data_IF_585769024862
#
_entry.id   IF_585769024862
#
_cell.length_a   1.000
_cell.length_b   1.000
_cell.length_c   1.000
_cell.angle_alpha   90.00
_cell.angle_beta   90.00
_cell.angle_gamma   90.00
#
_symmetry.space_group_name_H-M   'P 1'
#
loop_
_entity.id
_entity.type
_entity.pdbx_description
1 polymer ?
#
# COMPACT_ATOMS: atom_id res chain seq x y z
N UNK A 1 47.42 -63.60 24.84
CA UNK A 1 46.01 -63.25 24.28
C UNK A 1 46.33 -62.28 23.65
N UNK A 2 46.83 -62.30 22.60
CA UNK A 2 46.89 -60.78 21.42
C UNK A 2 45.27 -60.30 20.70
N UNK A 3 44.69 -59.24 21.43
CA UNK A 3 43.56 -59.25 20.30
C UNK A 3 43.93 -58.10 19.53
N UNK A 4 44.02 -58.35 18.24
CA UNK A 4 43.86 -57.30 17.29
C UNK A 4 42.69 -56.83 17.41
N UNK A 5 42.67 -55.51 17.59
CA UNK A 5 41.55 -54.37 16.87
C UNK A 5 41.69 -54.38 15.44
N UNK A 6 41.05 -54.71 14.85
CA UNK A 6 40.72 -54.80 13.79
C UNK A 6 40.45 -53.07 12.92
N UNK A 7 40.83 -52.06 12.98
CA UNK A 7 40.50 -51.04 12.38
C UNK A 7 40.11 -51.05 11.31
N UNK A 8 38.62 -50.34 11.31
CA UNK A 8 37.73 -50.60 9.46
C UNK A 8 38.38 -49.00 9.54
N UNK A 9 38.92 -48.97 8.40
CA UNK A 9 39.24 -47.64 7.70
C UNK A 9 37.90 -47.44 7.10
N UNK A 10 37.03 -46.77 7.73
CA UNK A 10 35.55 -45.88 6.61
C UNK A 10 36.61 -45.28 5.53
N UNK A 11 36.07 -46.14 4.77
CA UNK A 11 36.07 -45.55 3.49
C UNK A 11 35.08 -43.57 3.15
N UNK A 12 36.15 -42.91 3.24
CA UNK A 12 35.90 -41.57 3.42
C UNK A 12 35.06 -41.77 1.29
N UNK A 13 33.76 -41.63 1.00
CA UNK A 13 33.19 -41.94 0.24
C UNK A 13 33.18 -40.31 -0.32
N UNK A 14 33.93 -39.77 -1.56
CA UNK A 14 33.92 -38.17 -2.08
C UNK A 14 32.48 -38.33 -3.08
N UNK A 15 32.16 -37.12 -2.68
CA UNK A 15 31.51 -36.64 -3.79
C UNK A 15 31.02 -36.73 -5.12
N UNK A 16 30.57 -37.37 -5.75
CA UNK A 16 30.21 -37.59 -7.07
C UNK A 16 29.82 -36.09 -8.03
N UNK A 17 30.57 -36.27 -8.91
CA UNK A 17 30.24 -34.75 -10.00
C UNK A 17 28.72 -34.35 -10.28
N UNK A 18 28.15 -36.00 -10.65
CA UNK A 18 26.54 -35.52 -10.85
C UNK A 18 25.69 -35.41 -9.46
N UNK A 19 26.09 -35.72 -8.29
CA UNK A 19 25.41 -35.47 -6.97
C UNK A 19 25.82 -33.54 -6.52
N UNK A 20 26.71 -32.98 -7.18
CA UNK A 20 26.91 -31.89 -7.26
C UNK A 20 26.32 -30.80 -8.33
N UNK A 21 25.77 -31.33 -9.46
CA UNK A 21 25.56 -30.62 -10.78
C UNK A 21 24.02 -31.01 -10.34
N UNK A 22 23.11 -32.03 -9.65
CA UNK A 22 22.02 -32.11 -8.96
C UNK A 22 21.62 -30.95 -8.40
N UNK A 23 22.25 -30.54 -7.11
CA UNK A 23 21.80 -29.63 -5.97
C UNK A 23 22.50 -28.68 -6.69
N UNK A 24 22.99 -28.47 -7.76
CA UNK A 24 23.27 -26.69 -8.39
C UNK A 24 21.96 -26.90 -9.12
N UNK A 25 21.67 -27.53 -10.26
CA UNK A 25 20.30 -27.38 -10.37
C UNK A 25 19.02 -26.85 -10.03
N UNK A 26 19.15 -27.88 -8.69
CA UNK A 26 17.87 -27.69 -8.37
C UNK A 26 18.37 -26.73 -7.32
N UNK A 27 19.36 -26.07 -6.92
CA UNK A 27 19.57 -24.89 -6.17
C UNK A 27 19.06 -23.53 -7.05
N UNK A 28 19.54 -23.76 -8.26
CA UNK A 28 19.22 -22.90 -9.73
C UNK A 28 17.56 -22.16 -9.67
N UNK A 29 17.04 -23.51 -9.67
CA UNK A 29 15.38 -23.40 -9.82
C UNK A 29 14.83 -22.96 -8.66
N UNK A 30 15.34 -23.23 -7.16
CA UNK A 30 14.85 -22.46 -6.13
C UNK A 30 15.35 -20.71 -6.26
N UNK A 31 16.29 -20.22 -6.62
CA UNK A 31 16.70 -18.84 -7.19
C UNK A 31 16.12 -18.22 -8.33
N UNK A 32 15.74 -19.03 -9.24
CA UNK A 32 14.44 -18.70 -10.56
C UNK A 32 13.60 -17.88 -10.08
N UNK A 33 12.76 -19.00 -8.97
CA UNK A 33 11.25 -18.84 -8.53
C UNK A 33 11.29 -17.93 -7.10
N UNK A 34 12.56 -17.01 -6.89
CA UNK A 34 12.05 -16.22 -5.60
C UNK A 34 12.59 -14.54 -6.15
N UNK A 35 13.42 -15.03 -7.28
CA UNK A 35 13.48 -13.35 -7.96
C UNK A 35 12.37 -13.12 -9.07
N UNK A 36 11.64 -14.16 -9.47
CA UNK A 36 10.16 -13.96 -9.90
C UNK A 36 9.08 -13.28 -8.71
N UNK A 37 9.25 -14.06 -7.39
CA UNK A 37 8.07 -13.76 -6.57
C UNK A 37 8.70 -12.52 -5.52
N UNK A 38 9.86 -11.89 -5.40
CA UNK A 38 10.21 -11.27 -4.57
C UNK A 38 9.60 -10.15 -4.94
N UNK A 39 9.21 -9.20 -6.49
CA UNK A 39 8.83 -8.14 -6.20
C UNK A 39 7.53 -7.73 -6.28
N UNK A 40 6.93 -9.11 -6.75
CA UNK A 40 5.14 -8.99 -6.28
C UNK A 40 4.80 -8.54 -4.97
N UNK A 41 5.59 -9.75 -4.11
CA UNK A 41 5.78 -9.47 -2.82
C UNK A 41 5.58 -7.83 -1.81
N UNK A 42 7.12 -7.79 -2.60
CA UNK A 42 7.42 -6.29 -2.35
C UNK A 42 6.36 -4.91 -2.66
N UNK A 43 5.84 -5.26 -3.76
CA UNK A 43 4.36 -4.30 -3.66
C UNK A 43 3.12 -4.33 -3.10
N UNK A 44 2.70 -6.07 -2.47
CA UNK A 44 1.79 -6.18 -1.53
C UNK A 44 1.75 -5.60 -0.38
N UNK A 45 3.23 -5.53 -0.12
CA UNK A 45 3.41 -4.83 1.36
C UNK A 45 3.24 -3.50 1.22
N UNK A 46 3.97 -2.84 0.25
CA UNK A 46 3.84 -1.38 -0.11
C UNK A 46 2.30 -1.02 -0.30
N UNK A 47 1.22 -1.64 -0.17
CA UNK A 47 0.01 -1.43 -0.76
C UNK A 47 -0.55 -1.46 0.25
N UNK A 48 -0.47 -2.69 1.20
CA UNK A 48 -0.81 -2.18 2.39
C UNK A 48 -0.24 -1.55 3.80
N UNK A 49 1.00 -1.00 3.27
CA UNK A 49 1.16 -0.01 4.40
C UNK A 49 0.66 1.38 3.81
N UNK A 50 0.12 1.82 2.52
CA UNK A 50 -0.25 2.68 2.02
C UNK A 50 -1.56 3.05 2.54
N UNK A 51 -2.45 1.28 2.57
CA UNK A 51 -3.65 1.59 3.28
C UNK A 51 -3.70 1.55 4.74
N UNK A 52 -2.83 1.49 5.69
CA UNK A 52 -2.98 1.49 6.97
C UNK A 52 -2.62 2.84 6.65
N UNK A 53 -1.38 3.47 6.03
CA UNK A 53 -1.32 5.39 6.40
C UNK A 53 -3.08 5.92 6.15
N UNK A 54 -3.72 5.45 4.91
CA UNK A 54 -4.79 6.04 4.96
C UNK A 54 -5.77 5.79 6.22
N UNK A 55 -5.78 4.54 7.05
CA UNK A 55 -7.08 4.34 7.75
C UNK A 55 -5.99 5.27 9.44
N UNK A 56 -4.46 5.61 9.02
CA UNK A 56 -4.20 6.46 10.66
C UNK A 56 -4.86 8.11 9.94
N UNK A 57 -4.94 8.04 8.59
CA UNK A 57 -5.13 9.54 8.24
C UNK A 57 -6.68 9.66 8.71
N UNK A 58 -7.61 8.89 8.47
CA UNK A 58 -8.60 8.58 8.57
C UNK A 58 -9.30 8.91 10.04
N UNK A 59 -8.19 8.36 10.48
CA UNK A 59 -8.75 8.35 12.76
C UNK A 59 -8.30 9.45 13.31
N UNK A 60 -6.89 10.29 12.22
CA UNK A 60 -6.46 11.91 12.40
C UNK A 60 -7.81 12.53 12.49
N UNK A 61 -8.44 12.09 11.33
CA UNK A 61 -9.99 13.41 10.32
C UNK A 61 -10.65 13.45 11.76
N UNK A 62 -11.04 11.89 12.00
CA UNK A 62 -12.50 11.70 12.84
C UNK A 62 -11.76 12.25 14.48
N UNK A 63 -10.94 12.16 14.98
CA UNK A 63 -10.18 12.73 15.96
C UNK A 63 -10.42 14.72 16.12
N UNK A 64 -10.31 15.04 14.87
CA UNK A 64 -10.08 16.21 14.19
C UNK A 64 -11.58 16.97 14.52
N UNK A 65 -12.39 16.25 13.95
CA UNK A 65 -13.72 16.42 13.91
C UNK A 65 -14.95 16.82 14.93
N UNK A 66 -14.24 15.75 15.82
CA UNK A 66 -14.65 15.20 17.85
C UNK A 66 -14.15 16.77 17.99
N UNK A 67 -12.69 17.21 18.00
CA UNK A 67 -12.50 18.29 18.87
C UNK A 67 -13.51 19.32 18.22
N UNK A 68 -13.56 19.59 16.97
CA UNK A 68 -14.39 20.98 16.47
C UNK A 68 -15.98 20.71 16.23
N UNK A 69 -16.64 20.27 17.08
CA UNK A 69 -18.02 19.71 16.97
C UNK A 69 -18.45 19.06 15.81
N UNK A 70 -17.67 18.03 15.10
CA UNK A 70 -17.92 17.46 13.56
C UNK A 70 -17.67 18.24 12.80
N UNK A 71 -17.23 19.67 12.64
CA UNK A 71 -17.29 20.67 11.95
C UNK A 71 -15.77 20.41 11.05
N UNK A 72 -15.30 19.74 9.53
CA UNK A 72 -14.51 19.83 8.77
C UNK A 72 -14.05 21.26 8.03
N UNK A 73 -14.66 21.78 8.03
CA UNK A 73 -14.81 22.90 6.64
C UNK A 73 -13.30 23.68 6.86
N UNK A 74 -12.91 23.86 8.11
CA UNK A 74 -11.25 24.23 8.34
C UNK A 74 -10.28 23.48 8.59
N UNK A 75 -10.40 22.13 7.90
CA UNK A 75 -9.30 21.09 8.09
C UNK A 75 -8.34 21.54 7.02
N UNK A 76 -6.97 21.33 7.40
CA UNK A 76 -5.97 21.88 6.27
C UNK A 76 -4.93 20.57 6.39
N UNK A 77 -3.92 20.58 5.74
CA UNK A 77 -2.90 19.36 5.78
C UNK A 77 -2.64 19.79 6.98
N UNK A 78 -1.72 21.23 7.53
CA UNK A 78 -0.99 22.00 8.65
C UNK A 78 -1.79 21.09 9.88
N UNK A 79 -3.30 21.52 9.65
CA UNK A 79 -3.70 21.05 11.50
C UNK A 79 -4.03 19.58 11.64
N UNK A 80 -4.25 18.78 10.75
CA UNK A 80 -3.90 17.50 10.34
C UNK A 80 -3.18 16.69 11.05
N UNK A 81 -1.82 17.20 11.25
CA UNK A 81 -0.21 16.41 11.18
C UNK A 81 -0.54 16.52 12.49
N UNK A 82 -1.46 17.33 13.53
CA UNK A 82 -0.74 17.48 15.13
C UNK A 82 -1.83 16.09 15.55
N UNK A 83 -2.31 15.45 14.84
CA UNK A 83 -3.10 14.10 14.78
C UNK A 83 -2.41 13.22 14.44
N UNK A 84 -1.48 13.30 13.92
CA UNK A 84 -0.57 12.13 13.31
C UNK A 84 0.14 12.15 13.45
N UNK A 85 0.84 10.80 14.32
CA UNK A 85 2.20 9.87 14.91
C UNK A 85 2.91 10.27 14.22
N UNK A 86 2.69 9.26 13.18
CA UNK A 86 3.52 8.97 12.30
C UNK A 86 2.95 7.81 10.91
N UNK A 87 3.54 8.05 10.00
CA UNK A 87 3.19 7.21 8.60
C UNK A 87 4.43 6.79 8.35
N UNK A 88 3.94 5.79 7.35
CA UNK A 88 4.54 4.30 6.47
C UNK A 88 5.27 4.87 5.75
N UNK A 89 4.24 5.11 4.83
CA UNK A 89 4.73 5.28 3.32
C UNK A 89 5.01 6.80 2.80
N UNK A 90 3.66 7.95 3.35
CA UNK A 90 3.75 9.28 3.35
C UNK A 90 4.52 10.16 4.22
N UNK A 91 4.95 11.36 4.05
CA UNK A 91 5.46 12.26 4.90
C UNK A 91 4.29 13.26 4.70
N UNK A 92 3.63 13.11 6.41
CA UNK A 92 2.54 14.09 7.05
C UNK A 92 2.55 15.39 6.99
N UNK A 93 3.89 15.97 6.28
CA UNK A 93 3.86 17.17 6.07
C UNK A 93 3.42 17.49 4.26
N UNK A 94 4.21 16.88 3.76
CA UNK A 94 4.46 17.03 2.30
C UNK A 94 3.64 16.47 1.28
N UNK A 95 3.30 14.95 1.82
CA UNK A 95 1.99 14.25 0.85
C UNK A 95 1.32 14.38 1.16
N UNK A 96 0.56 14.79 2.52
CA UNK A 96 -1.03 15.23 2.24
C UNK A 96 -1.34 16.32 1.96
N UNK A 97 -2.56 16.45 1.02
CA UNK A 97 -3.29 17.20 0.01
C UNK A 97 -5.05 17.35 0.85
N UNK A 98 -5.31 18.47 0.98
CA UNK A 98 -6.66 18.60 1.76
C UNK A 98 -7.26 19.25 0.87
N UNK A 99 -8.66 18.61 0.11
CA UNK A 99 -9.15 19.73 -0.56
C UNK A 99 -10.64 20.37 -0.50
N UNK A 100 -11.23 21.03 -0.32
CA UNK A 100 -12.86 21.73 0.48
C UNK A 100 -13.76 20.96 -0.48
N UNK A 101 -13.99 20.72 -1.56
CA UNK A 101 -14.61 20.10 -2.27
C UNK A 101 -13.94 19.10 -2.90
N UNK A 102 -14.82 17.76 -3.43
CA UNK A 102 -15.06 16.99 -4.12
C UNK A 102 -14.27 17.88 -5.56
N UNK A 103 -12.93 17.25 -5.79
CA UNK A 103 -12.60 17.60 -7.39
C UNK A 103 -12.21 16.46 -8.14
N UNK A 104 -12.10 16.42 -9.44
CA UNK A 104 -11.19 15.27 -10.33
C UNK A 104 -9.96 14.99 -9.83
N UNK A 105 -9.93 14.18 -9.51
CA UNK A 105 -8.49 13.54 -9.57
C UNK A 105 -8.06 12.00 -10.70
N UNK A 106 -7.10 12.81 -11.21
CA UNK A 106 -6.19 11.59 -11.53
C UNK A 106 -5.14 10.91 -11.09
N UNK A 107 -5.67 9.44 -10.86
CA UNK A 107 -5.28 8.37 -9.73
C UNK A 107 -3.77 7.88 -10.54
N UNK A 108 -2.25 7.62 -10.44
CA UNK A 108 -1.70 7.26 -11.60
C UNK A 108 -0.05 7.42 -10.56
N UNK A 109 0.72 7.08 -11.51
CA UNK A 109 2.07 7.54 -11.34
C UNK A 109 2.68 8.73 -10.40
N UNK A 110 1.86 9.82 -11.25
CA UNK A 110 2.30 10.85 -10.67
C UNK A 110 1.75 11.77 -9.40
N UNK A 111 0.72 10.71 -8.78
CA UNK A 111 -0.06 10.68 -7.56
C UNK A 111 0.42 9.77 -6.54
N UNK A 112 1.18 8.71 -6.35
CA UNK A 112 1.21 7.11 -6.07
C UNK A 112 1.90 7.55 -4.72
N UNK A 113 2.66 9.02 -4.69
CA UNK A 113 3.88 9.51 -3.23
C UNK A 113 2.52 10.59 -2.39
N UNK A 114 1.49 10.64 -3.12
CA UNK A 114 0.42 11.32 -2.03
C UNK A 114 -0.93 10.73 -1.70
N UNK A 115 -1.22 11.25 -0.71
CA UNK A 115 -2.51 11.60 -0.29
C UNK A 115 -3.28 12.37 -0.18
N UNK A 116 -5.06 12.30 -0.76
CA UNK A 116 -5.94 13.19 -1.12
C UNK A 116 -6.97 13.38 -0.08
N UNK A 117 -7.11 14.30 0.60
CA UNK A 117 -7.83 14.00 1.52
C UNK A 117 -9.48 15.33 0.73
N UNK A 118 -10.48 14.58 0.72
CA UNK A 118 -11.63 15.69 -0.11
C UNK A 118 -12.59 15.84 1.30
N UNK A 119 -13.08 16.92 1.41
CA UNK A 119 -13.79 17.26 2.66
C UNK A 119 -15.41 17.09 1.51
N UNK A 120 -16.51 16.89 2.21
CA UNK A 120 -17.88 16.65 1.81
C UNK A 120 -17.82 16.36 0.54
N UNK A 121 -17.18 15.09 0.73
CA UNK A 121 -16.77 14.07 -0.60
C UNK A 121 -17.28 13.06 -0.25
N UNK A 122 -17.64 11.83 -0.79
CA UNK A 122 -18.05 10.64 -0.70
C UNK A 122 -17.31 9.37 -1.77
N UNK A 123 -16.84 8.22 -1.26
CA UNK A 123 -16.16 7.16 -2.05
C UNK A 123 -16.73 7.06 -3.34
N UNK A 124 -16.46 6.72 -4.44
CA UNK A 124 -16.64 6.34 -5.44
C UNK A 124 -17.38 4.55 -5.51
N UNK A 125 -18.52 4.22 -5.89
CA UNK A 125 -18.43 2.93 -5.73
C UNK A 125 -18.31 2.03 -6.30
N UNK A 126 -17.01 2.10 -7.22
CA UNK A 126 -16.20 1.10 -7.44
C UNK A 126 -14.90 2.22 -8.00
N UNK A 127 -13.68 1.95 -7.55
CA UNK A 127 -12.71 2.44 -8.48
C UNK A 127 -12.33 0.90 -9.66
N UNK A 128 -11.72 0.72 -10.48
CA UNK A 128 -11.28 0.12 -11.57
C UNK A 128 -9.60 0.15 -11.39
N UNK A 129 -9.25 -0.95 -11.50
CA UNK A 129 -7.65 -0.92 -11.81
C UNK A 129 -7.54 -0.68 -13.08
N UNK A 130 -6.33 0.73 -13.73
CA UNK A 130 -5.94 1.00 -14.29
C UNK A 130 -4.57 1.57 -14.53
N UNK A 131 -3.94 1.68 -15.54
CA UNK A 131 -3.03 2.60 -16.12
C UNK A 131 -2.64 3.88 -14.78
N UNK A 132 -3.66 4.86 -15.71
CA UNK A 132 -4.33 6.16 -15.15
C UNK A 132 -5.67 6.06 -14.81
N UNK A 133 -6.16 6.46 -13.69
CA UNK A 133 -7.33 6.68 -13.44
C UNK A 133 -8.01 7.68 -13.04
N UNK A 134 -8.66 8.62 -13.83
CA UNK A 134 -9.47 9.98 -13.29
C UNK A 134 -10.55 9.53 -12.56
N UNK A 135 -10.74 10.02 -11.37
CA UNK A 135 -11.88 10.47 -10.80
C UNK A 135 -12.48 11.40 -10.75
N UNK A 136 -13.80 11.28 -11.40
CA UNK A 136 -14.53 12.64 -11.30
C UNK A 136 -15.34 13.09 -10.24
N UNK A 137 -15.50 14.25 -10.46
CA UNK A 137 -16.23 14.56 -9.13
C UNK A 137 -17.85 15.09 -9.40
N UNK A 138 -18.62 14.49 -9.13
CA UNK A 138 -20.36 14.82 -9.56
C UNK A 138 -21.49 14.48 -8.07
N UNK A 139 -22.25 14.70 -8.44
CA UNK A 139 -23.53 14.67 -7.21
C UNK A 139 -23.42 13.83 -6.33
N UNK A 140 -23.38 12.49 -6.95
CA UNK A 140 -23.96 11.45 -6.36
C UNK A 140 -22.60 10.47 -6.62
N UNK A 141 -22.02 9.18 -5.53
CA UNK A 141 -21.27 8.48 -6.00
C UNK A 141 -21.28 7.48 -7.26
N UNK A 142 -20.45 7.65 -7.90
CA UNK A 142 -20.61 6.57 -8.88
C UNK A 142 -19.32 5.41 -9.33
N UNK A 143 -19.52 4.57 -10.17
CA UNK A 143 -18.21 3.88 -10.62
C UNK A 143 -17.28 5.01 -11.06
N UNK A 144 -15.71 5.38 -10.42
CA UNK A 144 -14.72 6.31 -10.79
C UNK A 144 -15.21 7.67 -10.33
N UNK A 145 -16.43 7.94 -9.72
CA UNK A 145 -16.84 9.50 -9.21
C UNK A 145 -16.88 9.21 -8.02
N UNK A 146 -16.32 10.86 -7.60
CA UNK A 146 -16.46 10.94 -6.19
C UNK A 146 -17.67 12.08 -6.14
N UNK A 147 -18.62 11.21 -4.95
CA UNK A 147 -19.46 11.94 -4.75
C UNK A 147 -19.58 13.54 -4.38
N UNK A 148 -20.20 14.36 -4.69
CA UNK A 148 -19.62 15.89 -3.98
C UNK A 148 -21.27 16.31 -3.11
N UNK A 149 -21.56 17.55 -1.99
CA UNK A 149 -21.98 17.62 -1.95
C UNK A 149 -22.32 16.90 -0.18
N UNK A 150 -21.81 16.56 0.01
CA UNK A 150 -21.59 15.53 1.68
C UNK A 150 -21.34 16.81 2.72
N UNK A 151 -22.24 16.18 3.72
CA UNK A 151 -22.47 16.83 5.42
C UNK A 151 -21.00 17.87 5.41
N UNK A 152 -21.08 18.45 6.31
CA UNK A 152 -19.60 19.49 6.60
C UNK A 152 -18.98 18.15 7.60
N UNK A 153 -19.21 16.75 7.98
CA UNK A 153 -18.96 15.61 8.71
C UNK A 153 -18.47 14.89 7.83
N UNK A 154 -18.50 15.35 6.32
CA UNK A 154 -18.49 14.10 5.70
C UNK A 154 -16.79 14.35 5.11
N UNK A 155 -15.65 13.34 5.15
CA UNK A 155 -14.74 13.20 3.73
C UNK A 155 -14.33 12.06 3.61
N UNK A 156 -13.27 12.10 2.75
CA UNK A 156 -12.62 10.62 2.12
C UNK A 156 -11.27 10.51 2.27
N UNK A 157 -10.04 9.95 2.39
CA UNK A 157 -9.51 9.51 2.39
C UNK A 157 -8.80 8.44 0.98
N UNK A 158 -8.11 9.34 0.08
CA UNK A 158 -7.71 8.63 -1.31
C UNK A 158 -6.03 8.08 -1.53
N UNK A 159 -5.91 6.87 -1.90
CA UNK A 159 -3.99 6.78 -1.94
C UNK A 159 -3.83 5.93 -3.12
N UNK A 160 -2.67 6.14 -3.45
CA UNK A 160 -3.32 5.12 -5.03
C UNK A 160 -2.17 4.08 -4.53
N UNK A 161 -2.62 2.96 -5.21
CA UNK A 161 -1.86 1.29 -4.99
C UNK A 161 -1.24 0.99 -6.05
N UNK A 162 -0.45 0.44 -5.99
CA UNK A 162 0.81 0.02 -6.79
C UNK A 162 0.18 -1.86 -7.42
N UNK A 163 -0.97 -1.42 -8.12
CA UNK A 163 -1.81 -2.89 -8.61
C UNK A 163 -0.59 -3.63 -9.73
N UNK A 164 -0.06 -4.70 -9.42
CA UNK A 164 0.91 -5.87 -10.83
C UNK A 164 1.71 -4.89 -11.56
N UNK A 165 2.41 -3.43 -10.64
CA UNK A 165 3.82 -2.70 -11.38
C UNK A 165 3.29 -2.12 -12.57
N UNK A 166 2.35 -1.99 -13.52
CA UNK A 166 2.01 -1.33 -14.93
C UNK A 166 0.63 -1.02 -14.29
N UNK A 167 -0.42 -1.31 -13.87
CA UNK A 167 -1.25 -0.71 -13.63
C UNK A 167 -1.53 -0.14 -11.91
N UNK A 168 -2.26 1.34 -11.57
CA UNK A 168 -2.41 2.05 -10.41
C UNK A 168 -3.99 2.08 -10.36
N UNK A 169 -3.93 1.83 -8.74
CA UNK A 169 -5.06 1.62 -8.22
C UNK A 169 -5.71 2.80 -7.28
N UNK A 170 -6.75 3.32 -7.10
CA UNK A 170 -7.26 4.43 -6.30
C UNK A 170 -8.02 3.42 -5.24
N UNK A 171 -7.25 3.79 -3.68
CA UNK A 171 -8.06 3.10 -2.99
C UNK A 171 -8.77 4.40 -2.33
N UNK A 172 -9.79 4.59 -1.89
CA UNK A 172 -10.52 5.65 -1.01
C UNK A 172 -11.69 4.68 0.25
N UNK A 173 -11.10 5.53 1.92
CA UNK A 173 -11.88 5.35 2.37
C UNK A 173 -12.89 6.38 3.60
N UNK A 174 -14.08 6.11 3.39
CA UNK A 174 -14.88 7.17 3.84
C UNK A 174 -14.73 7.29 5.51
N UNK A 175 -15.34 8.40 5.89
CA UNK A 175 -15.30 8.78 7.42
C UNK A 175 -16.62 9.24 7.48
#
# INVERSE_FOLDING_TARGET
MNTQYKQLTQKDRGFTIIEVVLVLAIAGLIFLMVFLALPALQRGQRDTAKKNDASIIATAISNYSSNNKGDLTNLTATNIQSYIESLSQYDKAADITVQTAATALTVGSATASKVYVQLKARCPTSIDPGTSQALTAAATPAANVIGNGGSKRQAIVIVTLENNGTAYQGYCQEL
#
